data_IF_614315032849
#
_entry.id   IF_614315032849
#
_cell.length_a   1.000
_cell.length_b   1.000
_cell.length_c   1.000
_cell.angle_alpha   90.00
_cell.angle_beta   90.00
_cell.angle_gamma   90.00
#
_symmetry.space_group_name_H-M   'P 1'
#
loop_
_entity.id
_entity.type
_entity.pdbx_description
1 polymer ?
#
# COMPACT_ATOMS: atom_id res chain seq x y z
N UNK A 1 -7.21 -32.71 -15.46
CA UNK A 1 -7.43 -31.61 -14.38
C UNK A 1 -5.83 -30.78 -14.85
N UNK A 2 -6.30 -29.71 -15.14
CA UNK A 2 -5.47 -28.77 -15.29
C UNK A 2 -5.74 -27.46 -16.32
N UNK A 3 -6.86 -26.92 -15.62
CA UNK A 3 -7.67 -25.63 -16.09
C UNK A 3 -7.00 -24.49 -14.97
N UNK A 4 -6.29 -23.80 -15.60
CA UNK A 4 -5.59 -22.98 -14.12
C UNK A 4 -4.84 -21.45 -15.46
N UNK A 5 -4.66 -21.22 -16.50
CA UNK A 5 -4.67 -19.90 -17.02
C UNK A 5 -5.08 -19.02 -16.79
N UNK A 6 -6.79 -19.66 -17.82
CA UNK A 6 -7.56 -19.14 -18.26
C UNK A 6 -8.16 -17.94 -16.96
N UNK A 7 -8.82 -18.95 -15.78
CA UNK A 7 -9.25 -18.74 -14.57
C UNK A 7 -8.28 -17.04 -13.84
N UNK A 8 -7.00 -17.29 -14.03
CA UNK A 8 -6.24 -15.88 -13.19
C UNK A 8 -6.53 -14.70 -14.26
N UNK A 9 -6.21 -14.74 -15.36
CA UNK A 9 -6.66 -13.70 -16.32
C UNK A 9 -8.28 -13.20 -16.07
N UNK A 10 -9.35 -13.89 -16.27
CA UNK A 10 -10.44 -13.28 -15.72
C UNK A 10 -10.60 -12.64 -13.85
N UNK A 11 -10.09 -13.42 -13.49
CA UNK A 11 -9.56 -13.04 -11.82
C UNK A 11 -8.70 -11.64 -11.88
N UNK A 12 -8.05 -11.07 -12.22
CA UNK A 12 -6.88 -10.39 -12.56
C UNK A 12 -7.91 -9.30 -13.08
N UNK A 13 -8.73 -9.76 -14.37
CA UNK A 13 -9.43 -8.98 -15.24
C UNK A 13 -10.70 -7.98 -14.01
N UNK A 14 -11.27 -9.21 -13.36
CA UNK A 14 -12.39 -8.92 -11.95
C UNK A 14 -11.77 -7.70 -11.06
N UNK A 15 -10.40 -7.95 -10.58
CA UNK A 15 -10.20 -6.98 -9.64
C UNK A 15 -9.87 -5.80 -10.39
N UNK A 16 -9.03 -5.72 -11.49
CA UNK A 16 -8.71 -4.48 -12.07
C UNK A 16 -10.38 -3.45 -12.28
N UNK A 17 -11.30 -4.33 -12.55
CA UNK A 17 -13.05 -3.82 -12.83
C UNK A 17 -13.17 -3.36 -11.18
N UNK A 18 -12.94 -4.16 -10.38
CA UNK A 18 -13.35 -3.54 -8.71
C UNK A 18 -12.74 -2.26 -7.91
N UNK A 19 -11.07 -2.33 -8.73
CA UNK A 19 -10.40 -1.26 -8.52
C UNK A 19 -11.10 0.19 -9.50
N UNK A 20 -11.80 -0.04 -10.49
CA UNK A 20 -12.33 1.02 -11.27
C UNK A 20 -13.33 1.48 -10.41
N UNK A 21 -14.25 0.91 -10.60
CA UNK A 21 -15.51 0.71 -9.24
C UNK A 21 -15.26 1.40 -8.22
N UNK A 22 -13.80 1.07 -7.16
CA UNK A 22 -13.92 1.59 -6.55
C UNK A 22 -13.06 2.97 -6.80
N UNK A 23 -12.55 3.20 -7.92
CA UNK A 23 -12.39 4.85 -8.16
C UNK A 23 -13.95 5.40 -8.38
N UNK A 24 -14.82 4.96 -9.12
CA UNK A 24 -16.09 5.78 -9.28
C UNK A 24 -16.89 5.54 -7.90
N UNK A 25 -16.27 5.19 -7.16
CA UNK A 25 -17.35 5.27 -5.45
C UNK A 25 -18.25 4.11 -5.35
N UNK A 26 -18.56 3.50 -6.83
CA UNK A 26 -18.84 2.01 -6.48
C UNK A 26 -18.96 1.08 -5.66
N UNK A 27 -18.87 0.93 -4.46
CA UNK A 27 -18.44 -0.40 -3.37
C UNK A 27 -19.41 -1.48 -3.78
N UNK A 28 -18.70 -2.71 -3.50
CA UNK A 28 -19.55 -3.71 -3.47
C UNK A 28 -19.92 -4.03 -1.88
N UNK A 29 -20.50 -5.13 -1.91
CA UNK A 29 -20.66 -5.52 -0.31
C UNK A 29 -18.84 -5.99 -0.10
N UNK A 30 -17.93 -5.91 1.42
CA UNK A 30 -17.09 -6.24 1.76
C UNK A 30 -16.87 -7.98 1.77
N UNK A 31 -17.90 -8.51 1.58
CA UNK A 31 -17.82 -10.23 1.40
C UNK A 31 -17.43 -10.79 0.05
N UNK A 32 -17.61 -9.62 -0.94
CA UNK A 32 -17.87 -9.86 -2.20
C UNK A 32 -16.01 -9.81 -2.55
N UNK A 33 -15.44 -9.32 -2.33
CA UNK A 33 -13.88 -8.87 -2.19
C UNK A 33 -12.71 -10.03 -1.86
N UNK A 34 -13.38 -11.23 -2.26
CA UNK A 34 -12.55 -12.17 -2.08
C UNK A 34 -11.86 -12.69 -3.26
N UNK A 35 -10.55 -12.79 -2.83
CA UNK A 35 -9.57 -12.96 -3.76
C UNK A 35 -9.04 -14.11 -3.44
N UNK A 36 -8.36 -14.86 -4.88
CA UNK A 36 -7.72 -16.30 -4.58
C UNK A 36 -6.14 -15.51 -3.79
N UNK A 37 -4.94 -16.21 -3.20
CA UNK A 37 -4.65 -16.20 -2.37
C UNK A 37 -2.87 -16.06 -3.41
N UNK A 38 -3.34 -16.50 -4.54
CA UNK A 38 -2.17 -16.18 -5.69
C UNK A 38 -2.65 -15.38 -6.59
N UNK A 39 -3.57 -14.44 -6.47
CA UNK A 39 -4.15 -13.38 -7.49
C UNK A 39 -3.34 -12.13 -6.00
N UNK A 40 -3.88 -12.13 -4.99
CA UNK A 40 -3.45 -11.29 -3.92
C UNK A 40 -2.07 -11.05 -3.60
N UNK A 41 -0.81 -12.06 -3.65
CA UNK A 41 0.42 -12.20 -3.35
C UNK A 41 0.99 -11.44 -4.67
N UNK A 42 0.12 -12.03 -5.82
CA UNK A 42 1.02 -10.91 -7.12
C UNK A 42 0.74 -9.46 -7.11
N UNK A 43 -0.02 -9.22 -6.57
CA UNK A 43 -0.66 -7.46 -6.51
C UNK A 43 -0.18 -7.24 -5.46
N UNK A 44 0.26 -7.54 -4.44
CA UNK A 44 1.29 -7.33 -3.72
C UNK A 44 2.94 -7.41 -3.91
N UNK A 45 2.93 -8.07 -4.06
CA UNK A 45 4.50 -8.44 -5.08
C UNK A 45 4.69 -6.79 -5.85
N UNK A 46 4.00 -6.81 -6.89
CA UNK A 46 3.71 -5.56 -7.89
C UNK A 46 4.09 -4.41 -6.87
N UNK A 47 2.90 -4.22 -6.13
CA UNK A 47 2.90 -3.07 -4.52
C UNK A 47 4.39 -3.10 -3.92
N UNK A 48 4.83 -4.01 -3.62
CA UNK A 48 5.95 -3.99 -3.15
C UNK A 48 7.05 -3.60 -4.14
N UNK A 49 6.87 -4.17 -5.25
CA UNK A 49 8.14 -3.83 -5.96
C UNK A 49 7.80 -2.09 -6.83
N UNK A 50 6.48 -2.03 -6.72
CA UNK A 50 6.67 -0.01 -7.23
C UNK A 50 7.25 0.64 -5.88
N UNK A 51 6.93 0.22 -4.61
CA UNK A 51 7.64 0.54 -3.38
C UNK A 51 8.64 0.87 -3.61
N UNK A 52 9.19 -0.34 -4.08
CA UNK A 52 10.93 -0.63 -4.23
C UNK A 52 11.47 0.09 -5.21
N UNK A 53 10.46 0.21 -5.99
CA UNK A 53 11.32 1.30 -7.25
C UNK A 53 11.74 2.55 -6.50
N UNK A 54 10.53 2.97 -5.78
CA UNK A 54 10.32 4.51 -5.31
C UNK A 54 11.57 4.46 -4.33
N UNK A 55 11.60 3.87 -3.35
CA UNK A 55 12.64 3.52 -2.53
C UNK A 55 14.32 3.72 -3.09
N UNK A 56 14.20 2.77 -4.07
CA UNK A 56 15.64 2.24 -4.59
C UNK A 56 15.92 3.64 -5.24
N UNK A 57 15.02 4.41 -5.76
CA UNK A 57 15.79 6.05 -6.04
C UNK A 57 15.94 6.64 -5.13
N UNK A 58 16.14 6.25 -4.22
CA UNK A 58 16.18 7.11 -2.85
C UNK A 58 17.51 6.43 -1.90
N UNK A 59 17.24 5.25 -1.54
CA UNK A 59 18.31 4.83 -1.20
C UNK A 59 19.15 3.89 -1.90
N UNK A 60 19.10 3.64 -3.28
CA UNK A 60 20.02 3.06 -4.15
C UNK A 60 19.58 1.31 -4.14
N UNK A 61 20.11 0.73 -5.78
CA UNK A 61 19.58 -0.47 -5.67
C UNK A 61 20.22 -1.29 -5.01
N UNK A 62 19.99 -1.92 -3.93
CA UNK A 62 20.33 -2.73 -2.86
C UNK A 62 19.25 -3.49 -2.86
N UNK A 63 20.00 -4.91 -2.77
CA UNK A 63 18.53 -6.06 -3.15
C UNK A 63 18.00 -6.41 -2.00
N UNK A 64 18.87 -5.77 -0.38
CA UNK A 64 18.25 -5.90 0.70
C UNK A 64 17.23 -4.41 0.74
N UNK A 65 17.78 -3.21 0.38
CA UNK A 65 16.43 -2.68 0.25
C UNK A 65 15.12 -2.80 -0.17
N UNK A 66 15.10 -3.49 -1.31
CA UNK A 66 14.20 -4.13 -2.56
C UNK A 66 13.33 -5.01 -1.17
N UNK A 67 13.93 -6.34 -0.79
CA UNK A 67 13.45 -6.98 -0.04
C UNK A 67 13.08 -6.42 1.78
N UNK A 68 13.08 -5.59 1.98
CA UNK A 68 12.75 -4.73 3.03
C UNK A 68 11.46 -4.07 3.15
N UNK A 69 11.63 -3.48 1.50
CA UNK A 69 10.49 -2.38 1.02
C UNK A 69 9.38 -3.21 0.30
N UNK A 70 9.38 -4.32 -0.34
CA UNK A 70 8.32 -5.44 -0.18
C UNK A 70 7.77 -5.81 1.49
N UNK A 71 8.35 -5.96 2.18
CA UNK A 71 8.12 -6.58 3.51
C UNK A 71 7.62 -5.55 4.19
N UNK A 72 8.10 -4.44 4.00
CA UNK A 72 7.04 -3.38 4.78
C UNK A 72 5.58 -2.95 3.77
N UNK A 73 5.46 -2.98 2.79
CA UNK A 73 4.67 -2.76 1.65
C UNK A 73 3.58 -4.12 2.38
N UNK A 74 3.79 -5.44 2.63
CA UNK A 74 2.92 -5.90 3.00
C UNK A 74 2.50 -6.02 4.30
N UNK A 75 3.69 -5.69 5.64
CA UNK A 75 3.32 -5.19 6.75
C UNK A 75 2.49 -4.21 6.83
N UNK A 76 2.80 -3.16 6.07
CA UNK A 76 1.57 -1.96 5.95
C UNK A 76 0.14 -2.26 5.66
N UNK A 77 -0.40 -3.15 4.62
CA UNK A 77 -1.26 -3.69 4.02
C UNK A 77 -1.99 -4.75 5.35
N UNK A 78 -1.23 -5.32 5.92
CA UNK A 78 -1.34 -6.02 7.34
C UNK A 78 -2.01 -5.08 8.29
N UNK A 79 -1.47 -4.34 8.66
CA UNK A 79 -1.74 -3.48 9.84
C UNK A 79 -3.06 -2.46 9.53
N UNK A 80 -3.17 -1.79 8.42
CA UNK A 80 -4.01 -1.47 7.91
C UNK A 80 -5.77 -2.22 7.48
N UNK A 81 -5.46 -3.41 7.02
CA UNK A 81 -6.59 -4.61 7.18
C UNK A 81 -6.84 -4.77 9.01
N UNK A 82 -6.17 -4.89 9.93
CA UNK A 82 -6.05 -4.95 11.30
C UNK A 82 -6.66 -4.15 12.00
N UNK A 83 -6.17 -2.81 11.67
CA UNK A 83 -6.75 -1.76 12.54
C UNK A 83 -7.71 -1.73 12.01
N UNK A 84 -8.48 -1.32 10.52
CA UNK A 84 -10.19 -0.99 10.07
C UNK A 84 -10.47 -2.55 10.59
N UNK A 85 -10.06 -3.61 10.19
CA UNK A 85 -11.00 -4.73 11.33
C UNK A 85 -11.31 -5.14 12.46
N UNK A 86 -10.32 -3.73 13.53
CA UNK A 86 -10.83 -4.34 14.99
C UNK A 86 -11.14 -2.63 15.40
N UNK A 87 -10.77 -1.45 14.50
CA UNK A 87 -11.93 -0.23 15.29
C UNK A 87 -13.11 0.16 14.36
N UNK A 88 -13.23 -0.87 13.54
CA UNK A 88 -14.60 -0.58 12.54
C UNK A 88 -15.13 -2.31 12.85
N UNK A 89 -16.26 -2.80 13.58
CA UNK A 89 -16.75 -3.95 13.54
C UNK A 89 -18.07 -3.46 13.10
N UNK A 90 -17.93 -4.84 11.99
CA UNK A 90 -19.39 -4.54 11.04
C UNK A 90 -20.19 -5.84 11.77
N UNK A 91 -21.02 -5.33 12.77
CA UNK A 91 -21.89 -6.25 13.22
C UNK A 91 -21.46 -7.91 13.51
N UNK A 92 -22.08 -8.92 13.86
CA UNK A 92 -21.34 -10.06 14.17
C UNK A 92 -20.27 -11.22 13.06
N UNK A 93 -19.66 -10.35 11.79
CA UNK A 93 -19.39 -10.90 11.04
C UNK A 93 -17.49 -10.34 10.90
N UNK A 94 -17.07 -10.75 11.33
CA UNK A 94 -15.44 -10.14 11.06
C UNK A 94 -15.18 -10.15 9.45
N UNK A 95 -15.57 -8.65 8.58
CA UNK A 95 -15.54 -9.20 7.34
C UNK A 95 -14.08 -9.00 7.01
N UNK A 96 -13.31 -9.86 5.92
CA UNK A 96 -12.17 -9.82 5.77
C UNK A 96 -11.76 -8.45 4.67
N UNK A 97 -11.34 -7.30 5.17
CA UNK A 97 -11.12 -5.72 4.51
C UNK A 97 -10.06 -6.27 3.92
N UNK A 98 -8.79 -7.40 4.16
CA UNK A 98 -8.08 -7.45 3.02
C UNK A 98 -7.94 -7.03 1.96
N UNK A 99 -8.89 -7.56 1.08
CA UNK A 99 -9.88 -7.67 -0.29
C UNK A 99 -9.53 -6.02 -0.78
N UNK A 100 -10.01 -5.37 -0.18
CA UNK A 100 -10.23 -4.00 0.17
C UNK A 100 -9.11 -3.51 -0.06
N UNK A 101 -8.49 -3.15 0.75
CA UNK A 101 -7.79 -2.69 1.08
C UNK A 101 -6.20 -2.86 -0.25
N UNK A 102 -6.13 -4.42 -0.95
CA UNK A 102 -5.34 -4.81 -1.07
C UNK A 102 -5.85 -3.74 -2.76
N UNK A 103 -7.23 -3.74 -3.48
CA UNK A 103 -7.37 -3.11 -4.42
C UNK A 103 -6.99 -1.30 -3.90
N UNK A 104 -7.46 -0.93 -2.96
CA UNK A 104 -7.14 0.00 -2.91
C UNK A 104 -5.95 0.67 -3.20
N UNK A 105 -4.99 -0.14 -2.72
CA UNK A 105 -3.20 -0.35 -2.95
C UNK A 105 -2.56 0.16 -4.07
N UNK A 106 -3.62 -1.60 -4.83
CA UNK A 106 -3.26 -1.43 -6.41
C UNK A 106 -3.21 0.00 -7.01
N UNK A 107 -4.63 1.15 -5.99
CA UNK A 107 -4.58 2.13 -7.06
C UNK A 107 -3.30 2.62 -6.97
N UNK A 108 -2.54 3.02 -6.22
CA UNK A 108 -1.05 3.53 -6.52
C UNK A 108 -0.19 3.14 -7.65
N UNK A 109 -0.16 1.95 -7.94
CA UNK A 109 0.39 1.82 -9.54
C UNK A 109 0.80 2.26 -10.53
N UNK A 110 -0.50 3.68 -10.61
CA UNK A 110 -0.33 3.88 -11.88
C UNK A 110 0.44 5.43 -11.14
N UNK A 111 0.87 5.87 -10.27
CA UNK A 111 1.86 6.54 -9.97
C UNK A 111 3.59 6.56 -10.11
N UNK A 112 3.39 5.35 -10.89
CA UNK A 112 5.05 4.69 -11.48
C UNK A 112 5.17 5.29 -12.47
N UNK A 113 3.79 6.64 -13.70
CA UNK A 113 4.41 7.08 -14.36
C UNK A 113 5.32 8.47 -14.02
N UNK A 114 4.91 8.82 -12.98
CA UNK A 114 5.69 10.01 -12.69
C UNK A 114 7.03 9.66 -12.07
N UNK A 115 7.58 8.47 -12.57
CA UNK A 115 9.06 8.36 -12.65
C UNK A 115 9.34 8.67 -13.74
N UNK A 116 8.63 8.87 -14.79
CA UNK A 116 9.06 8.83 -16.64
C UNK A 116 8.89 10.11 -17.05
N UNK A 117 7.65 10.49 -16.35
CA UNK A 117 7.30 11.96 -16.41
C UNK A 117 6.89 12.60 -15.59
N UNK A 118 8.06 13.42 -14.77
CA UNK A 118 8.17 14.65 -13.73
C UNK A 118 6.83 15.52 -13.54
N UNK A 119 7.08 15.81 -14.95
CA UNK A 119 5.87 17.04 -15.51
C UNK A 119 4.27 16.85 -15.30
N UNK A 120 3.83 15.77 -15.00
CA UNK A 120 2.67 15.02 -14.05
C UNK A 120 2.54 15.32 -12.59
N UNK A 121 3.78 15.80 -11.78
CA UNK A 121 3.51 15.58 -10.03
C UNK A 121 2.83 16.04 -9.89
N UNK A 122 2.23 17.67 -10.43
CA UNK A 122 0.61 17.75 -9.62
C UNK A 122 -0.56 16.93 -10.16
N UNK A 123 -0.56 16.03 -11.56
CA UNK A 123 -1.58 14.97 -11.60
C UNK A 123 -1.57 13.94 -10.40
N UNK A 124 -0.33 13.54 -10.44
CA UNK A 124 -0.05 12.51 -9.24
C UNK A 124 -0.13 13.14 -8.08
N UNK A 125 -0.31 14.61 -7.71
CA UNK A 125 -0.80 14.53 -6.25
C UNK A 125 -2.04 14.54 -6.18
N UNK A 126 -2.50 15.21 -7.34
CA UNK A 126 -4.43 14.96 -7.61
C UNK A 126 -4.15 13.37 -7.57
N UNK A 127 -3.93 12.82 -8.06
CA UNK A 127 -4.83 11.08 -8.06
C UNK A 127 -4.11 10.45 -6.94
N UNK A 128 -3.45 11.04 -6.00
CA UNK A 128 -3.13 10.64 -4.81
C UNK A 128 -3.86 10.70 -3.43
N UNK A 129 -4.69 12.51 -3.89
CA UNK A 129 -5.48 12.77 -2.91
C UNK A 129 -6.98 11.83 -3.04
N UNK A 130 -7.18 11.83 -4.22
CA UNK A 130 -8.13 10.67 -4.95
C UNK A 130 -8.05 9.18 -4.39
N UNK A 131 -7.09 8.47 -4.55
CA UNK A 131 -7.04 7.49 -3.98
C UNK A 131 -7.44 6.93 -2.36
N UNK A 132 -6.84 7.94 -1.66
CA UNK A 132 -7.02 8.50 -0.34
C UNK A 132 -8.75 9.13 0.32
N UNK A 133 -8.95 10.10 -0.53
CA UNK A 133 -10.48 9.63 -0.69
C UNK A 133 -11.46 8.56 -0.68
N UNK A 134 -10.95 7.97 -2.26
CA UNK A 134 -11.86 6.88 -2.49
C UNK A 134 -11.47 5.75 -1.56
N UNK A 135 -10.49 5.82 -0.61
CA UNK A 135 -10.18 4.40 -0.07
C UNK A 135 -11.16 4.82 1.80
N UNK A 136 -11.08 6.11 1.62
CA UNK A 136 -11.66 6.57 3.14
C UNK A 136 -13.19 6.45 3.06
N UNK A 137 -13.82 7.05 1.95
CA UNK A 137 -15.29 6.88 1.54
C UNK A 137 -15.58 5.41 1.50
N UNK A 138 -14.53 4.58 1.08
CA UNK A 138 -15.10 3.25 0.97
C UNK A 138 -15.18 2.08 2.36
N UNK A 139 -14.06 2.80 3.35
CA UNK A 139 -14.60 2.68 4.78
C UNK A 139 -15.58 3.18 5.25
N UNK A 140 -15.82 4.54 5.14
CA UNK A 140 -17.33 4.74 5.64
C UNK A 140 -18.52 3.96 5.45
N UNK A 141 -18.48 3.97 3.94
CA UNK A 141 -19.51 3.05 3.66
C UNK A 141 -19.31 1.63 3.96
N UNK A 142 -18.13 0.76 3.63
CA UNK A 142 -18.60 -0.55 4.14
C UNK A 142 -18.38 -0.54 5.70
N UNK A 143 -18.18 0.32 6.36
CA UNK A 143 -17.88 0.30 7.82
C UNK A 143 -19.24 0.61 8.41
N UNK A 144 -19.89 1.34 7.34
CA UNK A 144 -21.51 2.00 8.34
C UNK A 144 -21.45 2.92 9.27
N UNK A 145 -20.05 3.46 9.70
CA UNK A 145 -19.37 4.35 10.80
C UNK A 145 -19.34 5.74 10.20
N UNK A 146 -19.55 6.92 10.96
CA UNK A 146 -19.22 7.99 10.75
C UNK A 146 -17.93 8.60 10.14
N UNK A 147 -17.56 9.27 9.44
CA UNK A 147 -15.93 9.22 8.70
C UNK A 147 -15.12 10.05 9.91
N UNK A 148 -15.38 10.42 11.29
CA UNK A 148 -14.07 10.19 12.18
C UNK A 148 -13.63 9.42 12.58
N UNK A 149 -14.38 8.26 12.79
CA UNK A 149 -13.81 7.37 13.45
C UNK A 149 -13.05 6.51 12.59
N UNK A 150 -13.24 6.68 10.90
CA UNK A 150 -12.77 5.74 9.98
C UNK A 150 -10.94 7.09 10.78
N UNK A 151 -11.18 8.13 9.94
CA UNK A 151 -10.19 8.80 10.54
C UNK A 151 -9.24 8.74 11.80
N UNK A 152 -9.88 8.33 12.63
CA UNK A 152 -9.33 8.57 14.16
C UNK A 152 -8.42 6.46 14.11
N UNK A 153 -9.45 5.74 13.47
CA UNK A 153 -8.40 4.16 12.86
C UNK A 153 -7.18 4.50 11.89
N UNK A 154 -7.19 5.82 10.62
CA UNK A 154 -6.24 5.79 10.24
C UNK A 154 -4.83 6.54 10.86
N UNK A 155 -5.28 7.79 11.91
CA UNK A 155 -4.12 7.96 13.08
C UNK A 155 -3.47 6.96 13.77
N UNK A 156 -4.32 5.95 14.19
CA UNK A 156 -3.86 5.09 14.94
C UNK A 156 -2.70 3.57 13.57
N UNK A 157 -3.66 3.74 12.91
CA UNK A 157 -2.50 2.80 11.75
C UNK A 157 -1.07 3.72 11.50
N UNK A 158 -1.33 5.11 11.29
CA UNK A 158 -0.15 5.94 10.96
C UNK A 158 0.73 5.12 12.05
N UNK A 159 0.30 5.51 13.27
CA UNK A 159 1.45 5.31 14.39
C UNK A 159 1.73 3.50 14.71
N UNK A 160 1.24 2.89 14.37
CA UNK A 160 1.56 1.41 13.99
C UNK A 160 2.08 0.91 13.20
N UNK A 161 2.16 1.86 11.97
CA UNK A 161 2.85 1.42 10.53
C UNK A 161 4.25 2.52 11.10
N UNK A 162 4.16 3.23 11.36
CA UNK A 162 5.65 4.01 12.08
C UNK A 162 6.23 3.01 13.02
N UNK A 163 5.91 2.68 14.24
CA UNK A 163 6.62 1.92 15.13
C UNK A 163 6.63 0.60 14.40
N UNK A 164 5.99 -0.47 13.62
CA UNK A 164 6.35 -1.78 12.61
C UNK A 164 7.47 -1.61 11.60
N UNK A 165 7.58 -0.34 10.94
CA UNK A 165 8.75 0.31 10.60
C UNK A 165 9.99 0.01 10.83
N UNK A 166 9.43 1.13 11.80
CA UNK A 166 10.58 0.68 12.98
C UNK A 166 11.60 -0.23 13.24
N UNK A 167 10.38 -1.08 13.77
CA UNK A 167 10.75 -2.36 14.35
C UNK A 167 11.16 -3.31 13.39
N UNK A 168 10.73 -3.25 12.31
CA UNK A 168 11.06 -3.58 11.23
C UNK A 168 12.61 -3.29 10.80
N UNK A 169 12.79 -2.08 10.63
CA UNK A 169 14.45 -1.64 10.10
C UNK A 169 15.45 -1.88 11.17
N UNK A 170 14.95 -1.87 12.22
CA UNK A 170 16.13 -2.13 13.77
C UNK A 170 16.36 -3.86 14.08
N UNK A 171 15.21 -4.68 13.26
CA UNK A 171 15.50 -5.66 13.06
C UNK A 171 16.32 -5.87 12.27
N UNK A 172 16.04 -5.34 10.57
CA UNK A 172 16.94 -5.86 9.55
C UNK A 172 18.18 -5.28 9.61
N UNK A 173 18.56 -4.31 10.55
CA UNK A 173 19.96 -3.72 11.19
C UNK A 173 20.98 -4.35 12.01
N UNK A 174 20.21 -5.31 13.00
CA UNK A 174 20.67 -6.48 13.80
C UNK A 174 20.82 -7.43 12.79
N UNK A 175 20.45 -8.14 11.55
CA UNK A 175 20.94 -8.99 10.90
C UNK A 175 22.05 -8.80 10.29
N UNK A 176 22.50 -7.52 10.27
CA UNK A 176 23.69 -6.89 9.11
C UNK A 176 23.23 -7.18 7.88
N UNK A 177 21.64 -7.09 6.96
CA UNK A 177 21.50 -6.88 6.17
C UNK A 177 21.46 -5.94 5.65
N UNK A 178 20.99 -4.75 6.65
CA UNK A 178 21.12 -3.13 6.23
C UNK A 178 22.13 -2.49 7.37
N UNK A 179 23.45 -1.54 6.39
CA UNK A 179 24.24 -0.78 7.32
C UNK A 179 23.35 0.33 7.24
N UNK A 180 22.76 0.93 8.71
CA UNK A 180 22.39 1.40 8.86
C UNK A 180 23.31 2.65 9.00
N UNK A 181 24.43 2.83 9.17
CA UNK A 181 25.09 3.76 8.97
C UNK A 181 25.51 4.28 7.96
N UNK A 182 25.24 3.73 6.52
CA UNK A 182 25.22 3.76 5.35
C UNK A 182 23.79 4.28 4.61
N UNK A 183 22.86 3.96 5.36
CA UNK A 183 21.44 4.56 5.28
C UNK A 183 21.31 6.21 5.86
N UNK A 184 21.78 6.00 6.94
CA UNK A 184 22.23 7.60 8.10
C UNK A 184 23.13 8.54 6.95
N UNK A 185 24.52 7.86 6.33
CA UNK A 185 24.76 8.81 5.82
C UNK A 185 24.48 9.21 4.36
N UNK A 186 23.19 8.54 3.79
CA UNK A 186 23.14 8.88 2.46
C UNK A 186 21.80 9.59 2.77
N UNK A 187 20.77 9.48 3.94
CA UNK A 187 19.86 10.90 4.40
C UNK A 187 20.74 11.85 5.07
N UNK A 188 21.77 11.50 5.94
CA UNK A 188 22.31 13.18 6.24
C UNK A 188 22.98 13.69 4.66
N UNK A 189 23.45 12.94 3.85
CA UNK A 189 23.69 13.70 2.70
C UNK A 189 22.16 13.97 1.65
N UNK A 190 21.27 13.72 1.88
CA UNK A 190 20.35 14.01 1.27
C UNK A 190 19.34 15.36 2.23
N UNK A 191 19.54 15.31 3.23
CA UNK A 191 19.25 16.63 3.90
C UNK A 191 20.21 17.78 4.06
N UNK A 192 21.77 17.37 3.99
CA UNK A 192 22.16 18.21 3.55
C UNK A 192 22.36 18.63 2.22
N UNK A 193 22.00 18.20 1.06
CA UNK A 193 21.72 18.49 -0.32
C UNK A 193 20.72 19.17 -0.49
N UNK A 194 19.94 19.72 0.62
CA UNK A 194 18.92 20.63 0.82
C UNK A 194 19.71 22.13 -0.48
N UNK A 195 18.69 22.73 -0.92
CA UNK A 195 18.91 23.50 -2.24
C UNK A 195 20.52 24.15 -2.55
N UNK A 196 21.15 23.31 -2.86
CA UNK A 196 22.43 24.07 -4.01
C UNK A 196 21.89 23.95 -5.48
N UNK A 197 21.40 24.41 -6.38
CA UNK A 197 21.84 24.60 -7.41
C UNK A 197 21.89 23.55 -9.05
N UNK A 198 21.00 23.42 -9.18
CA UNK A 198 20.91 23.66 -10.58
C UNK A 198 19.01 22.52 -10.92
#
# INVERSE_FOLDING_TARGET
>A
MHAFPETCWFMLYYFLCDMWDILRLRYKNPADYRYPFIVAAAVLLLIGLVNAASTALLFGKSPAVVALTVLLTVLKCAVLSLVMGRMLPHGKTKLPMWGFVLASEALSVPLLVLFYAPALAAAGMFWQIWIFVAQAVGFIRMSGRPGWRVMSAYLVYAVLTVIAGSALLTAAAQTGLIDLDALAGQAKVMLESGPQAR
#
